data_IF_912017312427
#
_entry.id   IF_912017312427
#
_cell.length_a   1.000
_cell.length_b   1.000
_cell.length_c   1.000
_cell.angle_alpha   90.00
_cell.angle_beta   90.00
_cell.angle_gamma   90.00
#
_symmetry.space_group_name_H-M   'P 1'
#
loop_
_entity.id
_entity.type
_entity.pdbx_description
1 polymer ?
#
# COMPACT_ATOMS: atom_id res chain seq x y z
N UNK A 1 18.49 -0.42 83.48
CA UNK A 1 17.73 0.65 83.13
C UNK A 1 16.72 0.81 81.99
N UNK A 2 15.33 1.17 82.42
CA UNK A 2 14.25 0.89 81.63
C UNK A 2 13.80 1.98 81.10
N UNK A 3 13.25 1.41 79.99
CA UNK A 3 12.51 2.26 78.88
C UNK A 3 11.46 1.58 78.38
N UNK A 4 10.39 2.48 79.08
CA UNK A 4 8.96 2.28 78.75
C UNK A 4 8.23 2.86 77.83
N UNK A 5 7.27 1.71 77.59
CA UNK A 5 6.37 2.16 76.00
C UNK A 5 5.46 3.47 76.42
N UNK A 6 5.21 3.77 75.03
CA UNK A 6 3.49 4.89 74.98
C UNK A 6 3.42 4.22 73.84
N UNK A 7 1.81 3.94 73.58
CA UNK A 7 1.14 3.38 72.20
C UNK A 7 0.17 4.58 72.01
N UNK A 8 -0.31 4.90 70.80
CA UNK A 8 -1.89 5.72 70.88
C UNK A 8 -1.87 5.90 69.08
N UNK A 9 -3.51 5.61 68.70
CA UNK A 9 -3.97 6.20 67.71
C UNK A 9 -3.92 6.35 66.69
N UNK A 10 -4.44 5.74 65.67
CA UNK A 10 -5.05 5.64 64.22
C UNK A 10 -5.29 7.25 63.82
N UNK A 11 -5.06 7.73 62.77
CA UNK A 11 -5.64 8.77 61.90
C UNK A 11 -6.24 8.12 60.71
N UNK A 12 -8.06 8.35 60.81
CA UNK A 12 -8.85 8.14 59.61
C UNK A 12 -9.14 9.12 59.04
N UNK A 13 -9.19 8.67 57.62
CA UNK A 13 -9.10 9.80 56.78
C UNK A 13 -10.89 10.46 56.89
N UNK A 14 -11.05 11.62 56.38
CA UNK A 14 -12.40 12.47 56.19
C UNK A 14 -13.27 12.12 55.11
N UNK A 15 -14.73 11.65 55.66
CA UNK A 15 -15.68 11.17 55.10
C UNK A 15 -16.02 12.56 53.94
N UNK A 16 -16.54 11.70 52.61
CA UNK A 16 -17.66 12.61 51.78
C UNK A 16 -18.86 13.39 52.43
N UNK A 17 -18.88 14.87 51.82
CA UNK A 17 -20.22 15.54 52.13
C UNK A 17 -21.27 15.37 51.47
N UNK A 18 -22.54 15.38 51.82
CA UNK A 18 -23.91 14.44 51.51
C UNK A 18 -24.33 15.44 50.43
N UNK A 19 -24.98 14.96 49.69
CA UNK A 19 -25.99 15.91 49.01
C UNK A 19 -27.96 16.40 49.56
N UNK A 20 -28.26 17.74 48.87
CA UNK A 20 -29.66 17.87 49.82
C UNK A 20 -30.11 18.28 48.32
N UNK A 21 -31.61 17.53 48.51
CA UNK A 21 -33.00 17.94 47.71
C UNK A 21 -34.08 18.23 48.59
N UNK A 22 -34.62 19.39 48.71
CA UNK A 22 -35.89 19.09 48.25
C UNK A 22 -36.50 20.51 47.46
N UNK A 23 -37.50 20.86 47.02
CA UNK A 23 -38.91 20.08 46.46
C UNK A 23 -39.85 20.28 45.32
N UNK A 24 -41.17 19.53 45.61
CA UNK A 24 -41.97 19.73 44.37
C UNK A 24 -43.33 19.83 43.97
N UNK A 25 -43.93 20.96 43.72
CA UNK A 25 -44.99 21.06 43.24
C UNK A 25 -45.73 21.58 42.04
N UNK A 26 -47.35 21.37 41.53
CA UNK A 26 -47.34 20.93 40.19
C UNK A 26 -49.03 21.31 40.37
N UNK A 27 -49.83 21.30 39.30
CA UNK A 27 -49.85 22.03 38.06
C UNK A 27 -50.74 22.77 37.38
N UNK A 28 -50.49 23.67 36.54
CA UNK A 28 -51.99 24.17 35.49
C UNK A 28 -50.73 24.80 34.28
N UNK A 29 -51.63 25.54 33.05
CA UNK A 29 -53.12 24.71 32.38
C UNK A 29 -52.81 25.33 30.87
N UNK A 30 -53.94 24.80 29.80
CA UNK A 30 -53.36 24.64 29.14
C UNK A 30 -53.69 26.32 27.39
N UNK A 31 -53.44 26.31 26.68
CA UNK A 31 -53.90 27.62 25.62
C UNK A 31 -55.21 27.57 24.78
N UNK A 32 -54.98 28.84 24.32
CA UNK A 32 -55.41 29.00 23.21
C UNK A 32 -54.70 29.72 22.00
N UNK A 33 -54.75 29.68 20.48
CA UNK A 33 -54.56 30.53 19.21
C UNK A 33 -55.21 31.31 18.62
N UNK A 34 -55.51 32.58 18.16
CA UNK A 34 -55.81 33.18 17.73
C UNK A 34 -55.38 34.04 16.26
N UNK A 35 -55.64 34.60 14.85
CA UNK A 35 -55.08 34.73 14.40
C UNK A 35 -55.67 36.05 13.77
N UNK A 36 -54.55 37.39 12.61
CA UNK A 36 -55.35 37.37 11.81
C UNK A 36 -55.32 37.22 10.41
N UNK A 37 -55.90 37.27 9.28
CA UNK A 37 -55.97 37.96 8.06
C UNK A 37 -55.90 39.31 7.90
N UNK A 38 -55.58 39.15 6.49
CA UNK A 38 -55.66 40.81 5.90
C UNK A 38 -53.85 40.85 4.79
N UNK A 39 -54.66 40.94 2.95
CA UNK A 39 -54.11 41.76 2.26
C UNK A 39 -54.65 42.54 1.35
N UNK A 40 -53.58 43.50 0.66
CA UNK A 40 -54.02 44.33 -0.61
C UNK A 40 -53.05 43.71 -1.40
N UNK A 41 -53.33 43.72 -2.68
CA UNK A 41 -52.75 43.20 -4.21
C UNK A 41 -51.40 43.78 -4.78
N UNK A 42 -50.76 43.00 -5.79
CA UNK A 42 -50.81 43.17 -7.41
C UNK A 42 -49.41 44.50 -7.58
N UNK A 43 -47.99 44.72 -7.90
CA UNK A 43 -47.75 44.76 -8.84
C UNK A 43 -46.83 43.61 -9.50
N UNK A 44 -47.00 43.72 -10.95
CA UNK A 44 -46.01 42.52 -11.15
C UNK A 44 -44.43 42.84 -11.86
N UNK A 45 -43.83 42.03 -10.89
CA UNK A 45 -42.19 42.32 -11.46
C UNK A 45 -42.07 40.55 -11.88
N UNK A 46 -42.01 40.40 -13.55
CA UNK A 46 -41.33 38.73 -14.39
C UNK A 46 -39.86 38.12 -13.90
N UNK A 47 -40.34 37.67 -12.55
CA UNK A 47 -39.07 36.78 -12.68
C UNK A 47 -38.72 35.89 -13.59
N UNK A 48 -37.65 36.27 -14.54
CA UNK A 48 -36.98 34.93 -15.90
C UNK A 48 -36.54 34.41 -15.20
N UNK A 49 -36.81 32.63 -14.81
CA UNK A 49 -36.44 31.85 -14.47
C UNK A 49 -35.80 30.93 -15.47
N UNK A 50 -34.35 31.14 -15.13
CA UNK A 50 -33.28 30.69 -15.81
C UNK A 50 -33.80 29.12 -16.64
N UNK A 51 -34.27 28.87 -17.37
CA UNK A 51 -34.50 27.43 -18.02
C UNK A 51 -33.05 26.51 -17.98
N UNK A 52 -32.63 25.85 -16.95
CA UNK A 52 -31.57 24.77 -17.59
C UNK A 52 -31.34 24.00 -16.14
N UNK A 53 -33.05 23.44 -16.09
CA UNK A 53 -33.60 22.09 -15.00
C UNK A 53 -34.11 21.40 -15.93
N UNK A 54 -33.90 20.64 -17.25
CA UNK A 54 -34.47 19.35 -17.48
C UNK A 54 -33.60 18.80 -18.54
N UNK A 55 -32.05 18.64 -18.46
CA UNK A 55 -31.30 17.48 -18.88
C UNK A 55 -30.94 16.87 -17.94
N UNK A 56 -31.41 15.85 -16.98
CA UNK A 56 -31.25 14.37 -16.81
C UNK A 56 -30.45 13.94 -17.71
N UNK A 57 -29.23 14.11 -18.32
CA UNK A 57 -28.10 13.36 -18.83
C UNK A 57 -28.28 11.88 -18.03
N UNK A 58 -29.05 11.28 -18.95
CA UNK A 58 -29.17 9.65 -18.43
C UNK A 58 -27.82 9.20 -18.49
N UNK A 59 -26.43 9.19 -17.56
CA UNK A 59 -25.33 8.69 -17.87
C UNK A 59 -25.20 6.88 -18.38
N UNK A 60 -24.92 7.10 -19.52
CA UNK A 60 -25.51 5.64 -20.34
C UNK A 60 -24.64 4.49 -19.57
N UNK A 61 -24.72 3.74 -19.42
CA UNK A 61 -24.11 2.76 -18.68
C UNK A 61 -23.17 2.14 -19.10
N UNK A 62 -21.71 2.73 -18.40
CA UNK A 62 -20.43 3.08 -19.07
C UNK A 62 -20.26 0.99 -19.29
N UNK A 63 -19.74 0.76 -20.49
CA UNK A 63 -20.00 -0.83 -21.13
C UNK A 63 -18.57 -1.17 -20.32
N UNK A 64 -19.03 -2.15 -19.56
CA UNK A 64 -17.97 -2.59 -18.19
C UNK A 64 -16.54 -3.32 -19.25
N UNK A 65 -16.01 -2.62 -19.16
CA UNK A 65 -14.18 -2.69 -19.87
C UNK A 65 -14.08 -3.98 -19.33
N UNK A 66 -14.32 -4.81 -20.28
CA UNK A 66 -13.14 -6.12 -20.28
C UNK A 66 -11.87 -5.65 -19.67
N UNK A 67 -11.41 -6.32 -18.11
CA UNK A 67 -9.95 -5.81 -17.49
C UNK A 67 -9.20 -6.88 -17.84
N UNK A 68 -9.53 -8.27 -17.91
CA UNK A 68 -9.13 -9.70 -17.33
C UNK A 68 -9.66 -10.61 -18.53
N UNK A 69 -9.67 -10.10 -19.91
CA UNK A 69 -9.97 -11.05 -21.42
C UNK A 69 -11.29 -12.38 -21.06
N UNK A 70 -11.90 -11.65 -20.18
CA UNK A 70 -13.00 -12.75 -19.65
C UNK A 70 -12.85 -13.26 -18.35
N UNK A 71 -11.80 -13.59 -18.04
CA UNK A 71 -11.95 -13.84 -16.84
C UNK A 71 -12.35 -12.94 -15.40
N UNK A 72 -13.42 -13.88 -15.07
CA UNK A 72 -14.67 -13.10 -14.27
C UNK A 72 -13.77 -12.61 -12.83
N UNK A 73 -13.86 -11.53 -12.50
CA UNK A 73 -13.60 -11.55 -10.75
C UNK A 73 -13.56 -12.38 -10.07
N UNK A 74 -14.81 -12.36 -9.80
CA UNK A 74 -15.05 -13.89 -8.93
C UNK A 74 -14.55 -15.01 -8.83
N UNK A 75 -13.22 -15.14 -9.76
CA UNK A 75 -12.62 -16.12 -9.94
C UNK A 75 -11.12 -16.07 -9.28
N UNK A 76 -11.02 -14.10 -10.23
CA UNK A 76 -9.67 -13.52 -9.84
C UNK A 76 -9.61 -13.36 -7.75
N UNK A 77 -10.76 -13.57 -7.19
CA UNK A 77 -10.56 -13.21 -5.76
C UNK A 77 -10.30 -14.70 -5.05
N UNK A 78 -10.71 -15.99 -5.83
CA UNK A 78 -10.16 -17.33 -5.54
C UNK A 78 -8.66 -17.57 -5.54
N UNK A 79 -8.00 -17.11 -6.11
CA UNK A 79 -6.72 -17.08 -6.88
C UNK A 79 -5.89 -16.27 -5.85
N UNK A 80 -4.84 -16.88 -4.91
CA UNK A 80 -3.48 -16.71 -4.37
C UNK A 80 -2.32 -16.20 -5.59
N UNK A 81 -0.99 -15.47 -4.99
CA UNK A 81 0.04 -15.06 -5.51
C UNK A 81 1.17 -15.81 -4.64
N UNK A 82 1.66 -16.69 -5.47
CA UNK A 82 2.96 -17.38 -4.58
C UNK A 82 4.06 -16.69 -4.04
N UNK A 83 4.46 -16.59 -2.73
CA UNK A 83 5.49 -16.03 -2.72
C UNK A 83 6.84 -16.58 -3.26
N UNK A 84 7.66 -15.18 -3.09
CA UNK A 84 9.31 -15.56 -3.78
C UNK A 84 10.55 -15.45 -2.63
N UNK A 85 10.30 -16.59 -2.19
CA UNK A 85 11.53 -16.72 -0.27
C UNK A 85 12.31 -17.80 -0.30
N UNK A 86 13.50 -17.50 -0.33
CA UNK A 86 15.00 -18.30 -0.08
C UNK A 86 15.44 -17.95 1.27
N UNK A 87 16.09 -18.49 2.03
CA UNK A 87 17.58 -18.43 2.91
C UNK A 87 18.17 -17.11 1.74
N UNK A 88 19.06 -16.49 2.84
CA UNK A 88 20.23 -15.34 2.58
C UNK A 88 19.74 -14.58 1.61
N UNK A 89 18.26 -14.27 1.57
CA UNK A 89 17.74 -12.96 1.11
C UNK A 89 18.71 -11.42 1.46
N UNK A 90 18.93 -10.74 1.06
CA UNK A 90 19.10 -9.38 1.18
C UNK A 90 17.95 -8.40 1.55
N UNK A 91 17.12 -8.31 1.32
CA UNK A 91 15.82 -7.93 1.18
C UNK A 91 14.69 -8.86 0.87
N UNK A 92 13.68 -8.70 1.58
CA UNK A 92 11.81 -9.48 1.40
C UNK A 92 11.04 -8.14 1.28
N UNK A 93 10.59 -7.79 -0.06
CA UNK A 93 9.96 -6.97 -0.23
C UNK A 93 8.05 -7.89 0.53
N UNK A 94 7.74 -6.63 1.26
CA UNK A 94 6.06 -7.34 1.91
C UNK A 94 4.66 -6.20 1.64
N UNK A 95 4.48 -6.88 0.79
CA UNK A 95 3.18 -6.29 -0.06
C UNK A 95 1.78 -6.39 0.77
N UNK A 96 1.18 -5.80 0.75
CA UNK A 96 -0.65 -5.74 1.53
C UNK A 96 -1.01 -7.17 1.07
N UNK A 97 -1.53 -7.49 0.11
CA UNK A 97 -2.27 -9.11 -0.58
C UNK A 97 -2.38 -8.23 -2.06
N UNK A 98 -2.75 -9.87 -2.70
CA UNK A 98 -2.41 -9.48 -4.29
C UNK A 98 -3.74 -8.90 -4.28
N UNK A 99 -3.88 -7.66 -5.42
CA UNK A 99 -4.30 -7.27 -6.23
C UNK A 99 -5.25 -7.88 -7.60
N UNK A 100 -6.15 -7.54 -8.09
CA UNK A 100 -7.08 -8.28 -9.21
C UNK A 100 -6.05 -8.42 -10.43
N UNK A 101 -5.50 -7.73 -10.77
CA UNK A 101 -4.53 -7.84 -12.07
C UNK A 101 -2.77 -8.41 -11.33
N UNK A 102 -2.38 -8.69 -10.34
CA UNK A 102 -1.45 -9.54 -9.62
C UNK A 102 -1.80 -10.96 -9.58
N UNK A 103 -3.17 -11.44 -9.49
CA UNK A 103 -3.97 -12.35 -9.27
C UNK A 103 -4.35 -13.36 -10.71
N UNK A 104 -4.38 -11.85 -11.80
CA UNK A 104 -4.71 -12.08 -12.91
C UNK A 104 -3.55 -13.21 -13.42
N UNK A 105 -2.49 -12.20 -13.62
CA UNK A 105 -1.15 -12.48 -14.23
C UNK A 105 -0.03 -13.38 -13.20
N UNK A 106 -0.64 -13.69 -12.31
CA UNK A 106 0.10 -14.49 -11.63
C UNK A 106 1.88 -14.37 -10.64
N UNK A 107 2.07 -12.83 -10.83
CA UNK A 107 3.57 -11.91 -10.90
C UNK A 107 3.18 -10.59 -9.64
N UNK A 108 4.09 -10.73 -9.19
CA UNK A 108 3.97 -9.67 -7.71
C UNK A 108 4.35 -7.62 -8.62
N UNK A 109 3.41 -7.09 -8.20
CA UNK A 109 2.98 -5.71 -8.57
C UNK A 109 2.78 -5.56 -10.18
N UNK A 110 2.26 -6.05 -11.24
CA UNK A 110 1.71 -5.68 -12.49
C UNK A 110 0.78 -4.74 -12.68
N UNK A 111 0.98 -3.88 -13.63
CA UNK A 111 0.26 -3.13 -14.57
C UNK A 111 0.72 -1.82 -14.26
N UNK A 112 -0.35 -0.69 -14.87
CA UNK A 112 0.79 1.19 -14.27
C UNK A 112 0.17 1.32 -13.87
N UNK A 113 -1.24 0.95 -12.70
CA UNK A 113 -1.13 1.43 -11.41
C UNK A 113 -0.26 1.21 -10.56
N UNK A 114 1.14 0.42 -10.42
CA UNK A 114 2.03 0.38 -9.23
C UNK A 114 3.53 0.95 -9.98
N UNK A 115 3.63 1.42 -9.15
CA UNK A 115 5.38 2.11 -9.21
C UNK A 115 6.49 1.14 -8.83
N UNK A 116 6.02 -0.38 -8.35
CA UNK A 116 7.54 -0.73 -7.97
C UNK A 116 8.41 -0.94 -9.20
N UNK A 117 8.04 -1.45 -10.27
CA UNK A 117 8.51 -1.74 -10.90
C UNK A 117 9.98 -0.56 -11.80
N UNK A 118 8.94 0.90 -11.40
CA UNK A 118 9.95 1.90 -11.78
C UNK A 118 10.53 2.25 -11.01
N UNK A 119 10.47 2.10 -9.46
CA UNK A 119 10.90 2.61 -8.40
C UNK A 119 12.40 1.83 -8.26
N UNK A 120 12.11 0.60 -8.34
CA UNK A 120 13.40 -0.40 -8.17
C UNK A 120 14.20 0.07 -9.69
N UNK A 121 14.33 0.15 -10.11
CA UNK A 121 14.81 -0.05 -11.33
C UNK A 121 15.38 1.79 -11.04
N UNK A 122 14.68 2.93 -10.98
CA UNK A 122 14.97 4.28 -10.89
C UNK A 122 16.03 4.59 -9.64
N UNK A 123 16.22 3.39 -8.74
CA UNK A 123 17.28 3.41 -7.61
C UNK A 123 18.12 2.59 -7.31
N UNK A 124 18.67 2.06 -8.90
CA UNK A 124 19.55 1.13 -8.74
C UNK A 124 19.68 0.32 -7.74
N UNK A 125 18.14 -0.42 -7.49
CA UNK A 125 18.24 -2.01 -6.63
C UNK A 125 18.64 -2.74 -7.52
N UNK A 126 18.09 -2.28 -8.73
CA UNK A 126 18.84 -3.02 -9.66
C UNK A 126 19.18 -2.79 -11.02
N UNK A 127 19.75 -3.41 -12.09
CA UNK A 127 20.85 -2.94 -13.01
C UNK A 127 20.41 -2.33 -14.17
N UNK A 128 19.23 -3.09 -14.67
CA UNK A 128 18.31 -3.19 -16.10
C UNK A 128 17.17 -3.10 -15.76
N UNK A 129 16.09 -2.41 -16.68
CA UNK A 129 14.76 -2.44 -16.24
C UNK A 129 13.90 -3.91 -16.94
N UNK A 130 12.63 -3.93 -15.68
CA UNK A 130 12.05 -5.32 -15.46
C UNK A 130 11.04 -5.12 -15.42
N UNK A 131 9.79 -5.75 -15.83
CA UNK A 131 8.40 -5.54 -15.20
C UNK A 131 8.12 -7.47 -14.35
N UNK A 132 6.95 -7.29 -14.40
CA UNK A 132 6.66 -8.56 -13.21
C UNK A 132 7.01 -9.82 -14.25
N UNK A 133 6.97 -9.57 -15.08
CA UNK A 133 7.44 -11.00 -15.95
C UNK A 133 8.96 -11.35 -15.40
N UNK A 134 9.31 -10.77 -14.22
CA UNK A 134 10.75 -10.97 -13.96
C UNK A 134 11.00 -10.98 -12.54
N UNK A 135 9.82 -10.90 -11.50
CA UNK A 135 9.68 -11.21 -10.48
C UNK A 135 10.37 -12.30 -9.63
N UNK A 136 10.08 -13.51 -10.25
CA UNK A 136 11.37 -14.89 -10.16
C UNK A 136 12.80 -14.38 -10.28
N UNK A 137 12.96 -13.56 -10.95
CA UNK A 137 15.04 -13.42 -11.20
C UNK A 137 15.42 -12.35 -10.43
N UNK A 138 14.79 -11.44 -9.41
CA UNK A 138 15.25 -10.74 -8.24
C UNK A 138 15.53 -11.52 -7.22
N UNK A 139 15.52 -12.63 -7.08
CA UNK A 139 16.20 -13.67 -6.15
C UNK A 139 17.62 -13.70 -6.23
N UNK A 140 17.98 -13.82 -7.69
CA UNK A 140 19.51 -13.70 -8.47
C UNK A 140 20.15 -12.03 -7.64
N UNK A 141 19.14 -11.20 -7.47
CA UNK A 141 19.46 -9.54 -6.97
C UNK A 141 19.65 -9.83 -5.07
N UNK A 142 19.35 -11.16 -4.78
CA UNK A 142 19.17 -10.77 -3.47
C UNK A 142 17.80 -10.47 -2.66
N UNK A 143 16.93 -10.14 -3.47
CA UNK A 143 15.39 -9.65 -3.12
C UNK A 143 14.54 -10.53 -3.50
N UNK A 144 13.79 -11.11 -2.42
CA UNK A 144 12.33 -11.60 -2.33
C UNK A 144 10.68 -10.74 -2.19
N UNK A 145 9.76 -12.24 -1.82
CA UNK A 145 8.81 -11.27 -2.13
C UNK A 145 7.44 -12.08 -1.03
N UNK A 146 7.02 -11.57 -0.81
CA UNK A 146 5.81 -12.16 0.26
C UNK A 146 4.53 -11.29 0.08
N UNK A 147 3.13 -11.59 0.54
CA UNK A 147 2.14 -10.55 1.43
C UNK A 147 2.40 -10.66 2.93
N UNK A 148 1.28 -9.87 3.05
CA UNK A 148 0.63 -9.90 5.20
C UNK A 148 -0.14 -10.93 4.53
N UNK A 149 -0.83 -10.63 3.64
CA UNK A 149 -2.50 -11.21 3.48
C UNK A 149 -2.69 -11.71 2.05
N UNK A 150 -2.87 -12.98 2.40
CA UNK A 150 -2.80 -14.36 0.40
C UNK A 150 -4.00 -13.73 0.16
N UNK A 151 -5.01 -13.59 0.69
CA UNK A 151 -6.97 -13.61 0.12
C UNK A 151 -6.20 -11.90 -0.92
N UNK A 152 -6.26 -12.65 -2.07
CA UNK A 152 -6.59 -11.50 -3.35
C UNK A 152 -7.64 -10.57 -2.87
N UNK A 153 -7.54 -8.91 -3.28
CA UNK A 153 -8.78 -7.86 -3.29
C UNK A 153 -8.63 -7.33 -3.98
N UNK A 154 -9.95 -6.52 -4.65
CA UNK A 154 -9.58 -5.24 -5.40
C UNK A 154 -8.48 -4.21 -4.73
N UNK A 155 -8.78 -3.61 -3.20
CA UNK A 155 -7.57 -3.27 -2.98
C UNK A 155 -7.96 -3.28 -1.14
N UNK A 156 -6.28 -2.52 -0.39
CA UNK A 156 -6.41 -2.80 0.77
C UNK A 156 -7.59 -2.36 1.54
N UNK A 157 -8.83 -1.65 1.25
CA UNK A 157 -9.80 -1.31 2.01
C UNK A 157 -11.14 -2.73 1.87
N UNK A 158 -10.57 -4.00 1.71
CA UNK A 158 -11.48 -4.78 1.54
C UNK A 158 -11.15 -5.69 2.43
N UNK A 159 -9.87 -5.33 3.36
CA UNK A 159 -9.14 -6.05 4.08
C UNK A 159 -9.90 -5.61 5.63
N UNK A 160 -9.73 -6.41 6.80
CA UNK A 160 -9.97 -6.21 8.14
C UNK A 160 -8.62 -5.88 8.71
N UNK A 161 -8.64 -5.10 9.94
CA UNK A 161 -7.54 -5.05 10.96
C UNK A 161 -7.25 -6.35 11.54
N UNK A 162 -8.65 -7.25 11.77
CA UNK A 162 -8.32 -8.57 12.73
C UNK A 162 -7.42 -9.95 11.38
N UNK A 163 -7.65 -9.73 10.25
CA UNK A 163 -7.38 -10.47 9.07
C UNK A 163 -5.61 -10.07 8.49
N UNK A 164 -5.46 -8.57 9.21
CA UNK A 164 -3.66 -8.18 8.64
C UNK A 164 -3.17 -8.45 9.92
N UNK A 165 -3.74 -8.77 10.96
CA UNK A 165 -2.63 -8.91 12.27
C UNK A 165 -2.70 -10.33 12.43
N UNK A 166 -3.31 -11.35 11.63
CA UNK A 166 -3.47 -12.86 11.31
C UNK A 166 -2.37 -13.36 10.73
N UNK A 167 -2.49 -12.06 8.94
CA UNK A 167 -1.58 -12.59 8.03
C UNK A 167 -0.46 -11.56 8.97
N UNK A 168 -0.06 -11.03 9.75
CA UNK A 168 1.28 -10.50 10.42
C UNK A 168 2.05 -11.70 11.43
N UNK A 169 1.18 -12.71 11.86
CA UNK A 169 1.98 -13.60 12.40
C UNK A 169 2.41 -14.65 11.51
N UNK A 170 1.65 -15.16 10.74
CA UNK A 170 2.25 -15.63 9.94
C UNK A 170 3.06 -15.13 8.62
N UNK A 171 2.90 -13.72 8.65
CA UNK A 171 4.66 -13.32 8.16
C UNK A 171 5.79 -13.72 9.19
N UNK A 172 5.27 -13.12 10.27
CA UNK A 172 6.15 -13.36 11.12
C UNK A 172 7.40 -14.81 10.77
N UNK A 173 6.39 -16.03 11.01
CA UNK A 173 7.21 -17.23 11.03
C UNK A 173 6.93 -17.29 9.47
N UNK A 174 7.30 -16.82 8.30
CA UNK A 174 8.18 -17.05 7.56
C UNK A 174 9.51 -16.24 7.07
N UNK A 175 9.35 -14.97 8.20
CA UNK A 175 10.66 -13.95 8.29
C UNK A 175 11.34 -14.55 9.61
N UNK A 176 11.12 -15.88 10.23
CA UNK A 176 12.27 -16.85 11.58
C UNK A 176 12.56 -17.75 10.21
N UNK A 177 11.60 -18.43 9.60
CA UNK A 177 12.58 -19.22 8.82
C UNK A 177 13.45 -18.84 7.96
N UNK A 178 13.34 -18.07 7.25
CA UNK A 178 14.22 -17.31 6.24
C UNK A 178 15.32 -16.20 6.32
N UNK A 179 15.19 -15.57 7.22
CA UNK A 179 15.69 -14.58 8.04
C UNK A 179 16.42 -13.78 7.11
N UNK A 180 15.60 -13.03 5.95
CA UNK A 180 16.07 -12.06 5.34
C UNK A 180 16.85 -11.05 5.98
N UNK A 181 18.55 -10.15 5.54
CA UNK A 181 18.66 -8.93 5.92
C UNK A 181 17.64 -7.76 6.60
N UNK A 182 16.63 -7.69 5.27
CA UNK A 182 16.04 -6.58 5.42
C UNK A 182 14.29 -7.03 5.40
N UNK A 183 13.40 -6.87 6.18
CA UNK A 183 11.78 -6.91 6.02
C UNK A 183 11.32 -5.95 5.32
N UNK A 184 11.03 -5.39 4.31
CA UNK A 184 10.86 -4.09 3.59
C UNK A 184 9.15 -3.95 3.31
N UNK A 185 8.43 -3.29 4.78
CA UNK A 185 7.22 -3.18 4.09
C UNK A 185 6.70 -2.46 3.12
N UNK A 186 6.15 -3.15 2.44
CA UNK A 186 5.77 -1.62 1.32
C UNK A 186 4.14 -1.06 1.19
N UNK A 187 4.42 -0.93 2.55
CA UNK A 187 2.59 0.74 3.14
C UNK A 187 2.76 0.67 4.20
N UNK A 188 2.51 1.82 5.13
CA UNK A 188 2.57 2.48 6.22
C UNK A 188 1.34 1.32 6.99
N UNK A 189 0.07 1.07 6.45
CA UNK A 189 -0.98 0.45 7.44
C UNK A 189 -0.95 -1.39 7.35
N UNK A 190 0.54 -1.81 6.77
CA UNK A 190 0.60 -3.16 7.15
C UNK A 190 1.74 -2.77 8.05
N UNK A 191 2.35 -2.24 8.18
CA UNK A 191 3.85 -1.78 9.27
C UNK A 191 2.73 -1.42 10.63
N UNK A 192 1.35 -1.02 10.86
CA UNK A 192 0.86 -0.19 11.57
C UNK A 192 0.21 -1.38 12.23
N UNK A 193 -0.81 -2.64 11.56
CA UNK A 193 -0.84 -4.09 11.94
C UNK A 193 -0.17 -4.83 12.54
N UNK A 194 1.38 -4.80 12.09
CA UNK A 194 2.07 -5.63 12.51
C UNK A 194 3.01 -5.22 13.54
N UNK A 195 3.13 -3.64 13.85
CA UNK A 195 3.34 -3.19 15.04
C UNK A 195 2.88 -3.50 15.86
N UNK A 196 1.20 -3.01 16.16
CA UNK A 196 0.31 -3.07 16.84
C UNK A 196 0.40 -4.67 17.27
N UNK A 197 0.32 -5.75 16.39
CA UNK A 197 0.35 -7.57 17.28
C UNK A 197 1.71 -7.18 18.01
N UNK A 198 2.64 -6.72 17.05
CA UNK A 198 4.26 -7.28 17.82
C UNK A 198 4.76 -6.65 19.10
N UNK A 199 4.73 -5.72 18.97
CA UNK A 199 5.41 -3.93 20.24
C UNK A 199 3.84 -4.02 20.52
N UNK A 200 3.02 -3.90 20.38
CA UNK A 200 1.97 -3.28 21.27
C UNK A 200 2.16 -1.80 20.93
N UNK A 201 2.53 -1.40 19.58
CA UNK A 201 2.78 0.54 19.32
C UNK A 201 1.68 0.33 18.06
N UNK A 202 0.96 1.12 18.31
CA UNK A 202 0.12 1.87 17.07
C UNK A 202 0.78 2.82 16.70
N UNK A 203 1.00 3.48 14.93
CA UNK A 203 1.53 4.23 14.73
C UNK A 203 1.20 6.13 15.26
N UNK A 204 1.70 6.98 15.00
CA UNK A 204 1.67 8.28 15.69
C UNK A 204 1.61 8.97 14.43
N UNK A 205 1.12 9.85 14.27
CA UNK A 205 0.77 11.11 13.12
C UNK A 205 2.15 11.45 12.32
N UNK A 206 3.40 11.73 13.00
CA UNK A 206 4.69 11.82 13.21
C UNK A 206 5.53 10.51 12.62
N UNK A 207 4.62 9.98 12.43
CA UNK A 207 6.09 8.44 11.67
C UNK A 207 6.11 8.66 10.57
N UNK A 208 7.63 8.52 10.79
CA UNK A 208 9.31 8.87 9.81
C UNK A 208 8.78 6.64 9.34
N UNK A 209 8.74 6.94 7.74
CA UNK A 209 9.10 5.95 6.66
C UNK A 209 10.80 5.75 6.83
N UNK A 210 11.38 4.56 5.77
CA UNK A 210 12.71 4.28 6.51
C UNK A 210 12.73 3.07 7.89
N UNK A 211 13.80 2.97 8.01
CA UNK A 211 14.44 2.16 8.86
C UNK A 211 13.96 2.46 10.64
N UNK A 212 13.39 1.44 11.06
CA UNK A 212 12.82 1.30 12.09
C UNK A 212 13.64 0.65 13.46
N UNK A 213 13.39 1.32 14.80
CA UNK A 213 14.22 0.54 15.62
C UNK A 213 14.37 -0.56 16.06
N UNK A 214 12.94 -1.52 16.30
CA UNK A 214 12.83 -2.69 16.39
C UNK A 214 13.17 -3.74 15.31
N UNK A 215 13.34 -4.71 15.53
CA UNK A 215 13.59 -5.80 14.93
C UNK A 215 12.49 -6.93 14.42
N UNK A 216 12.46 -7.65 13.67
CA UNK A 216 11.66 -8.49 13.66
C UNK A 216 11.58 -9.87 14.52
N UNK A 217 10.57 -10.04 15.41
CA UNK A 217 10.40 -10.89 16.57
C UNK A 217 11.81 -12.52 16.56
N UNK A 218 12.23 -12.29 17.45
CA UNK A 218 12.94 -13.99 17.16
C UNK A 218 14.37 -13.91 16.10
N UNK A 219 14.97 -12.91 15.50
CA UNK A 219 15.55 -12.35 14.14
C UNK A 219 16.51 -11.68 14.17
N UNK A 220 17.96 -11.77 13.68
CA UNK A 220 18.12 -9.95 13.41
C UNK A 220 17.75 -9.45 12.04
N UNK A 221 16.37 -9.55 11.40
CA UNK A 221 15.89 -8.90 10.31
C UNK A 221 15.51 -7.44 10.81
N UNK A 222 16.13 -6.52 10.04
CA UNK A 222 16.12 -5.26 9.90
C UNK A 222 14.60 -5.16 9.06
N UNK A 223 13.47 -3.86 10.15
CA UNK A 223 12.47 -3.54 9.78
C UNK A 223 12.84 -2.17 8.72
N UNK A 224 12.03 -1.83 7.52
CA UNK A 224 12.57 -0.73 6.78
C UNK A 224 10.74 -0.66 6.23
N UNK A 225 9.97 0.60 6.46
CA UNK A 225 9.18 0.69 5.59
C UNK A 225 8.90 1.31 4.47
N UNK A 226 8.26 1.48 3.63
CA UNK A 226 8.08 2.62 2.33
C UNK A 226 6.70 3.07 2.29
N UNK A 227 6.05 3.92 1.55
CA UNK A 227 4.85 4.21 1.04
C UNK A 227 4.51 3.29 0.04
N UNK A 228 3.78 2.74 -0.16
CA UNK A 228 2.79 1.75 -0.75
C UNK A 228 2.73 1.92 -2.57
N UNK A 229 3.89 1.23 -2.38
CA UNK A 229 3.84 1.42 -4.10
C UNK A 229 2.73 1.41 -5.72
N UNK A 230 2.14 1.47 -5.00
CA UNK A 230 0.49 1.79 -5.63
C UNK A 230 0.38 2.97 -5.83
N UNK A 231 -0.61 3.46 -6.97
CA UNK A 231 -0.47 4.83 -7.42
C UNK A 231 -1.69 5.32 -6.89
N UNK A 232 -2.37 4.31 -6.36
CA UNK A 232 -3.79 4.98 -5.26
C UNK A 232 -3.12 5.45 -3.62
N UNK A 233 -1.78 5.39 -3.62
CA UNK A 233 -0.96 5.96 -2.47
C UNK A 233 -1.09 7.63 -2.51
N UNK A 234 -2.40 8.51 -2.13
CA UNK A 234 -2.53 10.23 -2.28
C UNK A 234 -1.56 11.11 -2.08
N UNK A 235 -1.14 10.51 -0.67
CA UNK A 235 0.66 11.13 -0.19
C UNK A 235 1.65 11.02 -1.32
N UNK A 236 1.64 10.18 -2.23
CA UNK A 236 3.01 10.15 -2.66
C UNK A 236 2.48 9.68 -4.28
N UNK A 237 1.85 10.57 -5.41
CA UNK A 237 1.18 10.12 -6.06
C UNK A 237 2.32 9.89 -7.38
N UNK A 238 2.85 9.96 -7.37
CA UNK A 238 3.97 9.89 -8.80
C UNK A 238 4.78 8.71 -8.40
N UNK A 239 5.73 7.88 -9.40
CA UNK A 239 6.80 6.79 -8.97
C UNK A 239 8.17 7.66 -8.45
N UNK A 240 8.36 8.98 -8.96
CA UNK A 240 9.87 9.89 -8.47
C UNK A 240 10.08 9.88 -6.91
N UNK A 241 8.27 10.58 -6.34
CA UNK A 241 8.32 10.68 -4.99
C UNK A 241 8.26 9.84 -4.10
N UNK A 242 8.47 8.56 -4.51
CA UNK A 242 8.57 7.31 -3.58
C UNK A 242 10.77 6.86 -4.02
N UNK A 243 11.17 6.99 -4.98
CA UNK A 243 12.21 7.00 -5.36
C UNK A 243 13.12 6.59 -4.32
N UNK A 244 13.12 8.07 -3.41
CA UNK A 244 14.03 8.48 -2.09
C UNK A 244 13.98 7.22 -1.16
N UNK A 245 12.86 6.12 -1.14
CA UNK A 245 12.81 5.29 -0.23
C UNK A 245 13.01 3.99 -0.81
N UNK A 246 13.27 3.91 -1.56
CA UNK A 246 14.38 2.45 -2.42
C UNK A 246 15.96 2.95 -2.29
N UNK A 247 16.24 4.03 -2.40
CA UNK A 247 17.74 4.75 -2.71
C UNK A 247 18.24 4.54 -1.17
N UNK A 248 16.94 5.08 -0.03
CA UNK A 248 17.63 4.43 1.25
C UNK A 248 17.29 3.11 1.67
N UNK A 249 16.73 2.38 1.29
CA UNK A 249 16.69 0.64 1.26
C UNK A 249 18.03 0.35 0.50
N UNK A 250 18.69 0.86 -0.73
CA UNK A 250 19.73 -0.10 -1.20
C UNK A 250 20.80 0.28 -0.57
N UNK A 251 20.86 1.53 0.50
CA UNK A 251 22.10 2.38 1.26
C UNK A 251 22.10 1.10 2.25
N UNK A 252 20.94 0.92 3.22
CA UNK A 252 20.92 0.63 4.31
C UNK A 252 21.08 -1.13 3.65
N UNK A 253 21.00 -2.01 2.86
CA UNK A 253 21.47 -3.03 2.43
C UNK A 253 23.01 -3.32 1.96
N UNK A 254 23.48 -2.64 1.56
CA UNK A 254 24.81 -2.16 1.06
C UNK A 254 25.59 -2.00 2.27
N UNK A 255 25.25 -1.22 3.51
CA UNK A 255 25.63 -1.06 4.70
C UNK A 255 25.60 -2.16 5.58
N UNK A 256 24.69 -2.90 5.68
CA UNK A 256 24.50 -4.21 6.26
C UNK A 256 24.95 -5.58 5.46
N UNK A 257 25.95 -5.44 3.95
CA UNK A 257 26.78 -6.09 3.13
C UNK A 257 28.47 -5.60 3.58
N UNK A 258 28.62 -4.37 3.94
CA UNK A 258 30.05 -3.65 3.93
C UNK A 258 30.36 -3.38 2.57
N UNK A 259 29.08 -3.21 1.57
CA UNK A 259 29.54 -2.37 0.16
C UNK A 259 29.64 -1.33 0.85
N UNK A 260 31.18 -0.33 0.47
CA UNK A 260 30.88 1.13 0.17
C UNK A 260 30.45 1.60 -0.79
N UNK A 261 29.60 2.85 -0.85
CA UNK A 261 29.41 3.47 -2.15
C UNK A 261 30.61 4.48 -2.28
N UNK A 262 30.69 4.83 -3.83
CA UNK A 262 31.01 6.35 -3.81
C UNK A 262 30.16 7.65 -2.94
N UNK A 263 30.87 7.93 -2.47
CA UNK A 263 30.24 9.14 -1.79
C UNK A 263 30.06 10.31 -2.59
N UNK A 264 30.11 10.42 -3.88
CA UNK A 264 30.20 11.44 -4.82
C UNK A 264 29.07 12.61 -4.68
N UNK A 265 27.93 11.58 -4.54
CA UNK A 265 26.35 12.20 -4.75
C UNK A 265 25.64 11.86 -3.13
N UNK A 266 25.33 12.84 -2.36
CA UNK A 266 24.67 13.27 -1.50
C UNK A 266 23.33 13.61 -2.06
N UNK A 267 22.47 12.65 -1.37
CA UNK A 267 21.02 12.28 -1.56
C UNK A 267 20.34 13.81 -0.30
N UNK A 268 20.20 14.95 -0.99
CA UNK A 268 19.69 16.19 -0.74
C UNK A 268 17.96 15.74 -0.11
N UNK A 269 17.59 16.39 1.02
CA UNK A 269 15.85 16.37 1.29
C UNK A 269 15.43 16.42 0.25
N UNK A 270 14.32 15.36 -0.27
CA UNK A 270 13.43 15.43 -0.95
C UNK A 270 12.08 15.77 -0.99
N UNK A 271 12.06 17.01 -1.42
CA UNK A 271 10.82 17.38 -1.07
C UNK A 271 9.59 18.21 -2.40
N UNK A 272 8.30 18.15 -2.65
CA UNK A 272 7.55 18.60 -3.49
C UNK A 272 6.04 18.92 -3.25
N UNK A 273 5.42 19.98 -4.51
CA UNK A 273 4.40 20.12 -4.04
C UNK A 273 3.16 19.01 -4.19
N UNK A 274 2.44 18.78 -3.21
CA UNK A 274 1.48 17.93 -3.53
C UNK A 274 0.17 17.96 -4.84
N UNK A 275 0.23 19.21 -5.42
CA UNK A 275 -1.00 19.03 -5.85
C UNK A 275 -0.43 19.60 -7.07
N UNK A 276 0.70 19.90 -7.31
CA UNK A 276 1.31 19.73 -8.85
C UNK A 276 2.01 18.26 -8.97
N UNK A 277 2.17 17.84 -8.21
CA UNK A 277 2.43 16.31 -8.51
C UNK A 277 1.20 15.47 -8.31
N UNK A 278 0.11 15.54 -8.26
CA UNK A 278 -1.20 14.87 -8.58
C UNK A 278 -2.17 15.40 -9.88
N UNK A 279 -1.69 16.86 -10.25
CA UNK A 279 -1.91 16.82 -11.70
C UNK A 279 -1.05 16.40 -12.88
N UNK A 280 0.27 16.44 -12.27
CA UNK A 280 1.38 15.99 -13.21
C UNK A 280 1.23 14.05 -13.66
N UNK A 281 0.50 13.37 -11.92
CA UNK A 281 0.17 12.23 -11.97
C UNK A 281 -1.22 11.73 -12.96
N UNK A 282 -1.92 12.78 -13.05
CA UNK A 282 -3.56 12.39 -13.66
C UNK A 282 -3.00 12.75 -15.23
N UNK A 283 -2.20 13.31 -15.40
CA UNK A 283 -1.62 14.25 -17.28
C UNK A 283 -0.79 12.10 -17.38
N UNK A 284 0.37 11.71 -17.08
CA UNK A 284 0.65 11.20 -17.57
C UNK A 284 0.16 10.01 -17.36
N UNK A 285 -0.83 9.32 -15.77
CA UNK A 285 -2.10 8.27 -16.13
C UNK A 285 -2.58 8.05 -17.71
N UNK A 286 -3.07 9.09 -17.98
CA UNK A 286 -3.70 9.23 -19.16
C UNK A 286 -2.80 9.03 -20.75
N UNK A 287 -1.25 9.18 -20.22
CA UNK A 287 -0.67 8.58 -21.64
C UNK A 287 0.05 6.75 -21.07
N UNK A 288 -0.15 6.55 -20.27
CA UNK A 288 -0.86 5.56 -19.76
C UNK A 288 -0.92 4.10 -20.21
N UNK A 289 -2.54 4.58 -19.54
CA UNK A 289 -3.94 3.95 -19.53
C UNK A 289 -4.17 3.07 -20.99
N UNK A 290 -3.58 4.15 -22.31
CA UNK A 290 -3.74 4.23 -23.38
C UNK A 290 -2.92 3.00 -24.74
N UNK A 291 -1.39 2.51 -23.65
CA UNK A 291 -0.37 2.38 -24.26
C UNK A 291 -0.17 0.83 -23.53
N UNK A 292 -0.92 0.87 -22.31
CA UNK A 292 -0.97 -0.41 -21.58
C UNK A 292 -1.77 -1.81 -22.27
N UNK A 293 -1.43 -2.48 -22.29
CA UNK A 293 -1.30 -4.08 -23.28
C UNK A 293 -1.18 -4.91 -22.07
N UNK A 294 -2.41 -5.99 -21.67
CA UNK A 294 -2.23 -6.95 -20.75
C UNK A 294 -1.50 -8.28 -21.58
N UNK A 295 -1.47 -8.47 -22.83
CA UNK A 295 -0.70 -9.62 -23.15
C UNK A 295 0.42 -9.80 -23.01
N UNK A 296 1.06 -8.50 -23.40
CA UNK A 296 2.64 -8.46 -23.02
C UNK A 296 2.93 -8.35 -21.66
N UNK A 297 1.62 -8.28 -20.28
CA UNK A 297 2.06 -8.84 -19.16
C UNK A 297 1.87 -10.18 -18.57
N UNK A 298 0.93 -10.72 -18.97
CA UNK A 298 0.00 -12.10 -18.90
C UNK A 298 0.31 -13.07 -19.99
N UNK A 299 1.66 -13.15 -20.21
CA UNK A 299 2.45 -14.27 -20.71
C UNK A 299 1.84 -15.89 -20.77
N UNK A 300 1.66 -16.63 -21.88
CA UNK A 300 0.37 -17.56 -21.84
C UNK A 300 0.41 -18.56 -21.70
N UNK A 301 0.50 -18.69 -20.32
CA UNK A 301 -0.31 -19.67 -19.59
C UNK A 301 -1.47 -20.03 -18.87
N UNK A 302 -2.09 -20.84 -19.99
CA UNK A 302 -3.30 -21.34 -20.03
C UNK A 302 -3.05 -22.53 -19.45
N UNK A 303 -4.01 -22.84 -18.17
CA UNK A 303 -3.52 -24.22 -17.24
C UNK A 303 -2.62 -25.12 -17.78
N UNK A 304 -1.62 -25.27 -17.24
CA UNK A 304 -0.99 -26.45 -16.82
C UNK A 304 -1.60 -26.89 -15.92
N UNK A 305 -2.21 -28.44 -15.51
CA UNK A 305 -2.93 -29.08 -14.35
C UNK A 305 -1.85 -29.91 -13.56
N UNK A 306 -1.79 -29.54 -12.56
CA UNK A 306 -0.80 -30.19 -11.32
C UNK A 306 -0.78 -32.14 -11.75
N UNK A 307 0.46 -32.11 -12.20
CA UNK A 307 0.66 -33.79 -11.90
C UNK A 307 -0.03 -34.55 -10.53
N UNK A 308 -0.55 -35.44 -11.20
CA UNK A 308 -1.44 -36.41 -9.90
C UNK A 308 -0.07 -37.35 -9.59
N UNK A 309 -0.05 -37.55 -7.66
CA UNK A 309 0.63 -37.86 -7.21
C UNK A 309 0.90 -39.52 -6.85
N UNK A 310 1.54 -40.46 -7.79
CA UNK A 310 1.98 -41.55 -7.72
C UNK A 310 2.77 -42.19 -8.17
N UNK A 311 3.73 -42.17 -7.99
CA UNK A 311 4.74 -43.32 -8.61
C UNK A 311 6.62 -43.33 -8.00
N UNK A 312 6.78 -44.37 -8.02
CA UNK A 312 8.35 -44.43 -7.07
C UNK A 312 9.54 -44.03 -8.40
N UNK A 313 10.80 -44.46 -8.15
CA UNK A 313 11.40 -43.70 -8.80
C UNK A 313 12.71 -45.07 -9.54
N UNK A 314 12.57 -44.57 -11.24
CA UNK A 314 13.48 -45.22 -12.53
C UNK A 314 13.40 -44.67 -13.24
N UNK A 315 14.57 -44.75 -13.50
CA UNK A 315 14.91 -44.54 -15.28
C UNK A 315 14.64 -42.84 -15.67
N UNK A 316 16.07 -42.59 -15.69
CA UNK A 316 16.26 -41.08 -16.75
C UNK A 316 16.24 -41.14 -18.65
N UNK A 317 14.97 -40.41 -19.02
CA UNK A 317 15.04 -40.62 -20.37
C UNK A 317 15.88 -39.12 -20.88
N UNK A 318 16.75 -39.16 -21.47
CA UNK A 318 17.42 -37.96 -22.86
C UNK A 318 16.69 -36.58 -22.71
N UNK A 319 17.77 -35.45 -23.37
CA UNK A 319 17.37 -34.08 -23.31
C UNK A 319 17.08 -34.05 -24.41
N UNK A 320 15.57 -33.53 -24.81
CA UNK A 320 15.15 -33.24 -25.86
C UNK A 320 15.35 -31.84 -26.14
N UNK A 321 15.96 -31.34 -26.89
CA UNK A 321 16.25 -29.36 -26.97
C UNK A 321 14.53 -28.91 -27.35
N UNK A 322 14.25 -28.36 -26.77
CA UNK A 322 12.92 -27.45 -26.55
C UNK A 322 13.24 -26.01 -27.08
N UNK A 323 12.67 -25.46 -28.37
CA UNK A 323 13.78 -24.26 -29.18
C UNK A 323 12.88 -23.23 -27.94
N UNK A 324 13.86 -22.47 -27.88
CA UNK A 324 13.31 -20.94 -27.16
C UNK A 324 13.25 -20.63 -28.04
N UNK A 325 11.32 -20.18 -28.40
CA UNK A 325 10.40 -19.44 -28.90
C UNK A 325 10.85 -18.22 -27.85
N UNK A 326 11.15 -17.42 -27.86
CA UNK A 326 11.21 -16.27 -27.17
C UNK A 326 10.10 -15.20 -27.28
N UNK A 327 9.67 -15.13 -26.19
CA UNK A 327 8.56 -13.89 -25.97
C UNK A 327 8.68 -12.56 -26.31
N UNK A 328 7.42 -12.06 -26.96
CA UNK A 328 7.81 -10.78 -27.59
C UNK A 328 8.25 -9.98 -26.43
N UNK A 329 9.51 -9.25 -26.13
CA UNK A 329 10.48 -8.41 -25.26
C UNK A 329 9.32 -6.99 -25.57
N UNK A 330 8.82 -6.80 -24.00
CA UNK A 330 7.80 -5.57 -23.91
C UNK A 330 8.85 -4.41 -24.19
N UNK A 331 7.57 -3.36 -25.03
CA UNK A 331 8.50 -2.41 -25.66
C UNK A 331 8.80 -1.40 -24.28
N UNK A 332 9.82 -1.14 -24.28
CA UNK A 332 10.26 -0.01 -23.12
C UNK A 332 9.97 0.85 -23.38
N UNK A 333 9.69 1.68 -24.30
CA UNK A 333 8.90 3.11 -24.30
C UNK A 333 7.64 2.93 -23.93
N UNK A 334 6.87 2.28 -23.84
CA UNK A 334 5.48 2.05 -23.18
C UNK A 334 5.68 1.62 -21.76
N UNK A 335 6.37 0.69 -21.15
CA UNK A 335 6.81 0.84 -19.84
C UNK A 335 7.35 1.83 -19.19
N UNK A 336 8.41 1.99 -19.79
CA UNK A 336 9.07 3.09 -19.13
C UNK A 336 9.07 4.44 -20.27
N UNK A 337 8.67 5.37 -20.82
CA UNK A 337 8.45 6.24 -21.53
C UNK A 337 9.50 7.40 -21.03
N UNK A 338 10.43 7.90 -22.21
CA UNK A 338 11.68 8.78 -22.22
C UNK A 338 11.15 9.31 -21.22
N UNK A 339 11.51 9.58 -19.89
CA UNK A 339 11.42 10.79 -19.25
C UNK A 339 12.17 11.85 -19.76
N UNK A 340 11.23 13.03 -20.03
CA UNK A 340 12.60 14.43 -20.49
C UNK A 340 12.97 14.62 -19.08
N UNK A 341 14.08 15.01 -18.87
CA UNK A 341 15.15 15.34 -18.03
C UNK A 341 15.18 16.45 -18.07
N UNK A 342 15.11 16.54 -19.13
CA UNK A 342 15.65 18.46 -19.62
C UNK A 342 13.88 19.07 -19.88
N UNK A 343 13.41 19.37 -19.05
CA UNK A 343 12.81 20.86 -18.88
C UNK A 343 12.63 21.19 -17.61
N UNK A 344 13.25 22.30 -17.23
CA UNK A 344 12.29 23.35 -16.07
C UNK A 344 13.15 22.95 -14.70
N UNK A 345 14.50 22.59 -14.74
CA UNK A 345 15.12 23.30 -13.29
C UNK A 345 14.81 24.91 -13.48
N UNK A 346 14.59 25.77 -12.89
CA UNK A 346 14.27 27.20 -12.82
C UNK A 346 15.78 27.27 -12.17
N UNK A 347 16.71 28.63 -13.33
CA UNK A 347 17.48 28.71 -13.50
C UNK A 347 17.90 29.87 -12.30
N UNK A 348 18.80 29.61 -10.95
CA UNK A 348 19.28 30.16 -9.56
C UNK A 348 20.00 30.99 -10.14
N UNK A 349 19.95 32.02 -11.04
CA UNK A 349 21.01 32.84 -11.36
C UNK A 349 20.60 34.16 -11.62
N UNK A 350 19.67 34.61 -11.51
CA UNK A 350 19.05 36.04 -11.21
C UNK A 350 18.31 36.73 -10.78
N UNK A 351 18.54 37.44 -9.97
CA UNK A 351 17.67 38.55 -9.07
C UNK A 351 18.38 38.24 -7.06
#
# INVERSE_FOLDING_TARGET
>A
MSAGAMSAAKSVPPQPLPQEVPMEATPAKSAPKKKPRGRPPKSQAKKQEKITDTMKVEKKPKRKIDRFKGTPESELLLRTLPDHLSPNLDIVIIGINPGLMAAYVGHHYPGPGNHFWKCIYMSRLIDRPMTAMDDFKLINYGIGFTNVVERTTPGSKDLSRKEMGEGAKILVGKLQKYQPRIAAFNGKSIYDAFSTVFFGKKLKKDFQFGQQPDLVPGTNTRIFVMPSSSARCAQFPRAQDKVQFYLRLKRLRNELKGIQEDREVEETDYSFDLIKAIEDAKRTKVKQEKNFDVDTCAGAHVHADPPAAGAAPGAAPGVAAAGTGDAPQPNWDNVFPPMDFVDHIPDITSQ
#
